data_IF_675796045322
#
_entry.id   IF_675796045322
#
_cell.length_a   1.000
_cell.length_b   1.000
_cell.length_c   1.000
_cell.angle_alpha   90.00
_cell.angle_beta   90.00
_cell.angle_gamma   90.00
#
_symmetry.space_group_name_H-M   'P 1'
#
loop_
_entity.id
_entity.type
_entity.pdbx_description
1 polymer ?
#
# COMPACT_ATOMS: atom_id res chain seq x y z
N UNK A 1 -1.27 -72.98 12.80
CA UNK A 1 -2.47 -73.32 11.87
C UNK A 1 -2.63 -72.19 10.82
N UNK A 2 -1.86 -72.00 10.03
CA UNK A 2 -2.88 -72.15 8.62
C UNK A 2 -3.54 -71.67 8.52
N UNK A 3 -3.91 -70.27 7.84
CA UNK A 3 -4.26 -70.81 5.91
C UNK A 3 -4.09 -69.56 5.57
N UNK A 4 -3.68 -69.55 4.27
CA UNK A 4 -2.92 -68.84 2.84
C UNK A 4 -4.52 -68.89 2.28
N UNK A 5 -4.68 -67.54 1.66
CA UNK A 5 -5.19 -67.49 0.61
C UNK A 5 -4.72 -66.80 -0.39
N UNK A 6 -3.79 -67.50 -1.36
CA UNK A 6 -3.26 -66.71 -2.42
C UNK A 6 -4.82 -66.10 -3.55
N UNK A 7 -4.43 -65.46 -4.35
CA UNK A 7 -5.05 -65.41 -5.94
C UNK A 7 -4.87 -63.91 -6.34
N UNK A 8 -4.13 -63.76 -7.56
CA UNK A 8 -4.67 -63.44 -9.12
C UNK A 8 -4.43 -61.89 -9.42
N UNK A 9 -3.01 -61.41 -9.53
CA UNK A 9 -3.33 -59.56 -10.31
C UNK A 9 -2.08 -60.27 -11.32
N UNK A 10 -2.59 -60.44 -12.59
CA UNK A 10 -1.64 -60.42 -13.85
C UNK A 10 -0.43 -59.67 -14.04
N UNK A 11 0.45 -59.96 -14.66
CA UNK A 11 1.67 -58.97 -15.16
C UNK A 11 0.92 -58.34 -16.27
N UNK A 12 1.34 -56.93 -16.20
CA UNK A 12 1.68 -56.03 -17.03
C UNK A 12 3.06 -55.66 -17.28
N UNK A 13 3.75 -55.88 -18.51
CA UNK A 13 4.76 -55.64 -18.54
C UNK A 13 4.60 -54.08 -19.34
N UNK A 14 5.45 -53.15 -18.08
CA UNK A 14 5.48 -51.69 -18.16
C UNK A 14 6.73 -51.78 -19.81
N UNK A 15 5.68 -51.18 -20.99
CA UNK A 15 6.41 -50.93 -22.06
C UNK A 15 7.20 -49.46 -22.14
N UNK A 16 8.56 -49.41 -22.72
CA UNK A 16 9.38 -48.52 -22.79
C UNK A 16 8.93 -46.88 -22.62
N UNK A 17 8.47 -46.21 -21.81
CA UNK A 17 7.93 -45.23 -21.83
C UNK A 17 8.89 -43.89 -22.34
N UNK A 18 9.29 -43.91 -23.41
CA UNK A 18 10.34 -42.71 -24.00
C UNK A 18 9.95 -41.23 -23.81
N UNK A 19 10.58 -40.36 -22.85
CA UNK A 19 9.97 -39.84 -22.33
C UNK A 19 10.96 -39.03 -23.44
N UNK A 20 10.12 -38.37 -24.21
CA UNK A 20 10.83 -36.79 -25.43
C UNK A 20 11.07 -35.58 -24.33
N UNK A 21 11.92 -35.35 -24.41
CA UNK A 21 12.51 -34.17 -23.47
C UNK A 21 12.02 -32.75 -24.06
N UNK A 22 10.96 -32.48 -23.74
CA UNK A 22 10.38 -31.18 -23.47
C UNK A 22 11.10 -30.03 -24.11
N UNK A 23 10.98 -29.59 -25.54
CA UNK A 23 11.50 -28.37 -26.11
C UNK A 23 11.80 -27.40 -25.18
N UNK A 24 13.21 -27.11 -24.95
CA UNK A 24 13.73 -25.99 -23.85
C UNK A 24 13.26 -24.48 -24.74
N UNK A 25 12.30 -24.10 -24.47
CA UNK A 25 11.83 -22.54 -24.76
C UNK A 25 13.23 -21.88 -24.42
N UNK A 26 13.70 -21.63 -25.64
CA UNK A 26 14.49 -20.37 -26.06
C UNK A 26 13.72 -19.40 -25.68
N UNK A 27 14.17 -18.62 -24.41
CA UNK A 27 14.01 -17.23 -24.03
C UNK A 27 14.00 -16.10 -25.36
N UNK A 28 13.11 -15.73 -25.84
CA UNK A 28 13.04 -15.07 -26.54
C UNK A 28 13.86 -13.41 -26.11
N UNK A 29 14.95 -13.06 -27.22
CA UNK A 29 15.66 -11.85 -26.72
C UNK A 29 14.45 -10.94 -26.09
N UNK A 30 15.16 -10.49 -25.17
CA UNK A 30 14.13 -8.77 -24.66
C UNK A 30 14.19 -8.19 -25.79
N UNK A 31 13.38 -7.70 -26.54
CA UNK A 31 13.47 -6.63 -27.30
C UNK A 31 14.18 -5.48 -26.83
N UNK A 32 15.11 -4.73 -27.80
CA UNK A 32 15.77 -4.00 -27.10
C UNK A 32 14.75 -2.93 -27.27
N UNK A 33 14.07 -2.09 -26.09
CA UNK A 33 13.42 -1.37 -26.12
C UNK A 33 14.32 0.09 -26.10
N UNK A 34 14.15 0.65 -27.12
CA UNK A 34 15.19 2.46 -27.33
C UNK A 34 14.97 3.03 -26.06
N UNK A 35 15.90 2.90 -25.18
CA UNK A 35 16.00 4.38 -24.07
C UNK A 35 15.67 5.27 -24.61
N UNK A 36 14.72 6.12 -24.03
CA UNK A 36 14.21 7.44 -24.31
C UNK A 36 15.80 8.24 -24.16
N UNK A 37 16.64 8.84 -25.36
CA UNK A 37 17.73 9.26 -25.19
C UNK A 37 17.48 10.48 -24.34
N UNK A 38 16.70 11.03 -24.28
CA UNK A 38 16.35 11.98 -22.90
C UNK A 38 16.41 12.17 -21.61
N UNK A 39 17.69 12.79 -21.16
CA UNK A 39 17.59 12.91 -19.63
C UNK A 39 16.61 14.37 -18.98
N UNK A 40 15.61 13.59 -18.28
CA UNK A 40 15.21 14.43 -17.53
C UNK A 40 15.59 15.16 -16.74
N UNK A 41 15.39 16.30 -16.49
CA UNK A 41 15.64 16.98 -15.10
C UNK A 41 14.88 16.75 -14.03
N UNK A 42 14.08 16.05 -13.76
CA UNK A 42 13.09 15.48 -12.66
C UNK A 42 11.87 14.22 -13.54
N UNK A 43 11.86 13.31 -12.52
CA UNK A 43 10.92 12.17 -13.03
C UNK A 43 10.16 12.33 -11.29
N UNK A 44 9.18 12.17 -11.04
CA UNK A 44 8.26 11.99 -10.19
C UNK A 44 7.37 10.39 -10.38
N UNK A 45 7.83 9.48 -9.30
CA UNK A 45 7.11 8.55 -9.33
C UNK A 45 6.29 8.22 -8.27
N UNK A 46 4.94 7.92 -8.68
CA UNK A 46 3.69 8.30 -7.83
C UNK A 46 2.69 9.09 -7.96
N UNK A 47 1.68 9.44 -8.38
CA UNK A 47 0.90 10.76 -8.67
C UNK A 47 -0.51 10.72 -7.59
N UNK A 48 -0.32 10.33 -5.95
CA UNK A 48 -0.96 10.50 -5.02
C UNK A 48 -0.86 12.06 -4.85
N UNK A 49 -1.71 12.99 -3.60
CA UNK A 49 -0.93 14.36 -3.35
C UNK A 49 0.37 14.47 -3.34
N UNK A 50 1.59 13.87 -2.39
CA UNK A 50 2.57 14.54 -2.68
C UNK A 50 3.44 14.30 -4.11
N UNK A 51 2.67 13.73 -5.23
CA UNK A 51 3.23 13.46 -6.05
C UNK A 51 2.78 14.35 -7.25
N UNK A 52 1.60 14.76 -7.22
CA UNK A 52 1.23 15.96 -8.09
C UNK A 52 1.02 17.47 -7.01
N UNK A 53 1.69 17.44 -5.81
CA UNK A 53 2.08 18.47 -5.29
C UNK A 53 3.48 19.28 -5.76
N UNK A 54 4.54 18.13 -5.90
CA UNK A 54 6.00 18.31 -5.93
C UNK A 54 5.89 18.33 -7.91
N UNK A 55 5.00 17.86 -9.12
CA UNK A 55 5.00 17.99 -10.17
C UNK A 55 4.41 20.04 -10.34
N UNK A 56 3.15 20.26 -9.28
CA UNK A 56 3.35 21.44 -9.68
C UNK A 56 4.47 22.30 -9.15
N UNK A 57 5.16 22.38 -8.37
CA UNK A 57 5.89 23.25 -7.86
C UNK A 57 7.62 22.63 -8.47
N UNK A 58 7.50 21.79 -9.46
CA UNK A 58 9.01 21.43 -10.15
C UNK A 58 8.44 22.05 -11.31
N UNK A 59 7.29 22.08 -11.83
CA UNK A 59 6.58 22.67 -13.10
C UNK A 59 6.84 23.99 -12.98
N UNK A 60 6.50 24.58 -11.97
CA UNK A 60 6.49 25.97 -11.66
C UNK A 60 8.11 26.44 -11.35
N UNK A 61 9.00 25.71 -11.57
CA UNK A 61 10.27 26.07 -11.42
C UNK A 61 11.03 26.08 -12.79
N UNK A 62 9.81 25.66 -13.91
CA UNK A 62 9.88 25.62 -14.95
C UNK A 62 11.40 24.47 -15.48
N UNK A 63 11.24 23.43 -14.57
CA UNK A 63 11.93 22.12 -14.88
C UNK A 63 11.57 20.56 -15.74
N UNK A 64 10.02 21.25 -15.96
CA UNK A 64 9.77 20.12 -17.00
C UNK A 64 9.52 18.77 -16.50
N UNK A 65 9.09 18.48 -15.46
CA UNK A 65 8.89 17.18 -15.13
C UNK A 65 8.27 16.10 -15.52
N UNK A 66 8.85 14.70 -15.44
CA UNK A 66 7.55 13.59 -16.36
C UNK A 66 7.16 13.20 -15.01
N UNK A 67 5.88 12.80 -14.79
CA UNK A 67 5.19 11.98 -13.45
C UNK A 67 4.39 10.71 -14.07
N UNK A 68 5.19 10.04 -13.21
CA UNK A 68 4.90 8.49 -13.92
C UNK A 68 3.66 8.08 -12.55
N UNK A 69 1.95 8.34 -13.08
CA UNK A 69 0.84 7.26 -12.35
C UNK A 69 0.76 6.17 -12.67
N UNK A 70 0.08 5.47 -11.68
CA UNK A 70 -0.26 4.41 -12.11
C UNK A 70 -0.88 4.34 -13.24
N UNK A 71 -1.08 3.06 -14.06
CA UNK A 71 -1.88 2.69 -14.93
C UNK A 71 -3.28 2.60 -14.99
N UNK A 72 -3.70 1.87 -13.87
CA UNK A 72 -4.93 1.10 -13.07
C UNK A 72 -5.27 2.35 -12.20
N UNK A 73 -4.59 2.74 -11.37
CA UNK A 73 -5.10 3.40 -10.04
C UNK A 73 -4.36 4.86 -9.89
N UNK A 74 -4.76 6.27 -10.61
CA UNK A 74 -4.11 7.19 -10.71
C UNK A 74 -4.52 7.83 -9.64
N UNK A 75 -3.67 8.96 -9.15
CA UNK A 75 -4.40 9.45 -7.96
C UNK A 75 -4.19 9.09 -6.61
N UNK A 76 -3.51 8.00 -6.08
CA UNK A 76 -3.22 7.09 -5.21
C UNK A 76 -4.75 6.93 -3.74
N UNK A 77 -4.59 6.85 -2.78
CA UNK A 77 -5.18 6.20 -2.03
C UNK A 77 -6.66 7.26 -1.84
N UNK A 78 -6.47 8.27 -2.19
CA UNK A 78 -7.43 9.75 -1.75
C UNK A 78 -8.39 8.92 -3.04
N UNK A 79 -8.13 8.26 -4.37
CA UNK A 79 -9.14 7.65 -5.14
C UNK A 79 -10.39 6.75 -4.39
N UNK A 80 -9.91 6.02 -3.07
CA UNK A 80 -10.98 5.58 -2.63
C UNK A 80 -11.15 5.44 -1.52
N UNK A 81 -11.29 7.03 -1.26
CA UNK A 81 -11.66 7.33 -0.18
C UNK A 81 -13.26 8.11 -0.12
N UNK A 82 -14.02 8.89 0.57
CA UNK A 82 -15.01 9.79 0.51
C UNK A 82 -14.67 10.90 0.39
N UNK A 83 -15.32 11.57 1.84
CA UNK A 83 -14.81 13.04 2.13
C UNK A 83 -13.42 13.35 2.62
N UNK A 84 -12.76 13.95 2.55
CA UNK A 84 -11.79 14.53 3.13
C UNK A 84 -11.81 15.70 3.89
N UNK A 85 -11.89 16.13 5.15
CA UNK A 85 -12.37 16.74 6.16
C UNK A 85 -11.09 17.60 5.95
N UNK A 86 -9.90 16.98 6.16
CA UNK A 86 -8.41 17.53 6.88
C UNK A 86 -7.41 18.22 5.83
N UNK A 87 -7.72 18.17 4.22
CA UNK A 87 -6.86 18.57 3.61
C UNK A 87 -7.24 20.43 3.36
N UNK A 88 -6.50 21.58 3.90
CA UNK A 88 -6.19 22.86 4.21
C UNK A 88 -6.96 23.51 2.92
N UNK A 89 -7.73 24.18 2.60
CA UNK A 89 -8.57 25.23 1.84
C UNK A 89 -9.99 25.05 1.80
N UNK A 90 -10.14 23.36 2.05
CA UNK A 90 -11.81 22.98 1.66
C UNK A 90 -12.56 22.98 3.42
N UNK A 91 -13.02 24.40 3.75
CA UNK A 91 -13.90 24.09 4.92
C UNK A 91 -15.13 23.31 5.13
N UNK A 92 -15.81 23.05 3.97
CA UNK A 92 -16.48 22.31 4.09
C UNK A 92 -16.35 20.49 4.07
N UNK A 93 -14.95 19.99 3.73
CA UNK A 93 -14.07 19.10 3.26
C UNK A 93 -14.36 18.58 1.54
N UNK A 94 -14.38 18.06 0.79
CA UNK A 94 -14.03 17.78 -0.55
C UNK A 94 -14.15 16.10 -0.86
N UNK A 95 -14.32 15.65 -1.91
CA UNK A 95 -14.54 14.38 -2.05
C UNK A 95 -13.30 13.75 -2.17
N UNK A 96 -12.77 13.17 -1.96
CA UNK A 96 -11.24 12.39 -2.31
C UNK A 96 -10.88 12.16 -4.03
N UNK A 97 -11.68 11.70 -4.50
CA UNK A 97 -11.33 11.74 -6.63
C UNK A 97 -11.43 12.81 -7.10
N UNK A 98 -12.29 14.10 -6.51
CA UNK A 98 -12.26 15.07 -6.60
C UNK A 98 -11.19 16.22 -6.48
N UNK A 99 -10.55 15.93 -5.73
CA UNK A 99 -9.36 16.78 -4.98
C UNK A 99 -8.49 16.17 -5.62
N UNK A 100 -8.36 15.08 -5.79
CA UNK A 100 -7.17 14.40 -6.61
C UNK A 100 -7.34 14.73 -8.24
N UNK A 101 -8.54 15.02 -8.45
CA UNK A 101 -8.92 15.41 -10.35
C UNK A 101 -8.52 16.78 -10.25
N UNK A 102 -8.70 17.96 -9.42
CA UNK A 102 -8.19 19.03 -9.15
C UNK A 102 -6.62 19.47 -9.42
N UNK A 103 -6.03 18.58 -8.21
CA UNK A 103 -4.47 18.66 -8.14
C UNK A 103 -4.12 18.09 -9.32
N UNK A 104 -4.14 17.30 -9.71
CA UNK A 104 -3.63 16.22 -10.85
C UNK A 104 -4.11 17.82 -12.42
N UNK A 105 -5.10 17.98 -12.46
CA UNK A 105 -5.49 19.15 -13.53
C UNK A 105 -4.18 20.85 -13.27
N UNK A 106 -4.37 20.54 -11.82
CA UNK A 106 -3.01 21.61 -11.61
C UNK A 106 -1.57 21.52 -12.12
N UNK A 107 -1.35 20.47 -12.05
CA UNK A 107 -0.19 19.77 -12.31
C UNK A 107 0.30 20.10 -13.88
N UNK A 108 -0.96 19.60 -14.21
CA UNK A 108 -0.75 19.82 -16.23
C UNK A 108 -0.77 20.83 -16.69
N UNK A 109 -1.92 22.09 -15.96
CA UNK A 109 -1.73 23.46 -16.25
C UNK A 109 -0.61 23.85 -16.32
N UNK A 110 0.37 23.46 -15.12
CA UNK A 110 1.64 24.01 -14.89
C UNK A 110 3.11 23.13 -16.17
N UNK A 111 2.60 22.27 -17.13
CA UNK A 111 3.09 21.72 -17.82
C UNK A 111 3.94 20.55 -17.35
N UNK A 112 3.47 19.87 -16.24
CA UNK A 112 3.84 18.51 -16.13
C UNK A 112 3.28 17.29 -17.06
N UNK A 113 4.45 16.76 -17.67
CA UNK A 113 4.40 15.61 -18.19
C UNK A 113 3.65 13.89 -17.50
N UNK A 114 2.33 14.08 -17.37
CA UNK A 114 1.88 12.98 -16.75
C UNK A 114 1.60 11.83 -17.50
N UNK A 115 2.17 11.13 -17.29
CA UNK A 115 2.00 9.51 -17.70
C UNK A 115 1.47 8.29 -17.23
N UNK A 116 0.40 7.54 -17.53
CA UNK A 116 -0.24 6.77 -17.19
C UNK A 116 0.74 5.35 -17.38
N UNK A 117 1.56 4.87 -16.61
CA UNK A 117 2.58 3.97 -17.11
C UNK A 117 3.10 3.00 -15.16
N UNK A 118 2.88 2.05 -15.03
CA UNK A 118 3.64 1.81 -13.78
C UNK A 118 5.23 1.67 -13.85
N UNK A 119 5.95 1.85 -12.35
CA UNK A 119 6.93 1.63 -13.21
C UNK A 119 7.53 0.64 -12.05
N UNK A 120 8.27 -0.58 -12.28
CA UNK A 120 8.22 -1.75 -11.63
C UNK A 120 9.79 -1.52 -10.50
N UNK A 121 10.67 -0.49 -11.05
CA UNK A 121 12.21 -0.50 -10.59
C UNK A 121 12.69 0.87 -11.12
N UNK A 122 14.03 1.26 -9.87
CA UNK A 122 14.66 2.50 -10.10
C UNK A 122 15.84 2.26 -9.82
N UNK A 123 16.99 2.92 -10.59
CA UNK A 123 18.26 2.73 -10.32
C UNK A 123 18.82 3.75 -10.04
N UNK A 124 18.84 4.46 -8.59
CA UNK A 124 19.18 6.09 -8.03
C UNK A 124 20.66 6.44 -7.64
N UNK A 125 21.54 5.29 -8.02
CA UNK A 125 23.04 5.67 -7.88
C UNK A 125 23.70 6.30 -8.95
N UNK A 126 24.80 7.13 -8.97
CA UNK A 126 25.18 7.63 -10.02
C UNK A 126 24.59 9.21 -10.64
N UNK A 127 25.26 9.44 -11.68
CA UNK A 127 24.80 11.10 -12.01
C UNK A 127 23.34 11.12 -12.74
N UNK A 128 23.28 9.76 -13.24
CA UNK A 128 21.81 9.82 -14.36
C UNK A 128 20.91 8.57 -13.64
N UNK A 129 20.23 9.13 -13.25
CA UNK A 129 18.69 8.04 -12.76
C UNK A 129 18.36 7.29 -13.71
N UNK A 130 17.90 5.81 -13.67
CA UNK A 130 17.00 5.34 -14.74
C UNK A 130 15.58 5.16 -13.48
N UNK A 131 14.74 4.99 -14.51
CA UNK A 131 13.17 4.53 -13.89
C UNK A 131 13.12 3.86 -15.22
N UNK A 132 12.18 2.82 -14.85
CA UNK A 132 12.01 1.67 -15.67
C UNK A 132 10.91 1.41 -15.51
N UNK A 133 10.06 1.11 -16.53
CA UNK A 133 7.93 1.05 -16.58
C UNK A 133 8.02 -0.35 -17.52
N UNK A 134 6.89 -0.55 -16.96
CA UNK A 134 6.42 -1.80 -17.11
C UNK A 134 6.03 -2.57 -18.48
N UNK A 135 6.23 -1.64 -19.54
CA UNK A 135 6.06 -1.87 -20.72
C UNK A 135 7.67 -2.04 -21.17
N UNK A 136 8.64 -2.28 -20.17
CA UNK A 136 9.99 -2.39 -20.45
C UNK A 136 11.41 -1.17 -20.55
N UNK A 137 10.09 0.17 -21.17
CA UNK A 137 10.92 1.00 -20.97
C UNK A 137 11.64 1.45 -20.02
N UNK A 138 13.35 2.19 -20.23
CA UNK A 138 13.82 2.83 -19.44
C UNK A 138 14.15 4.62 -19.92
N UNK A 139 13.40 5.23 -18.03
CA UNK A 139 13.58 6.80 -18.86
C UNK A 139 15.14 6.73 -17.85
N UNK A 140 15.86 8.51 -18.33
CA UNK A 140 16.53 9.12 -17.85
C UNK A 140 16.71 10.07 -16.95
N UNK A 141 16.97 10.06 -15.98
CA UNK A 141 16.38 11.81 -15.35
C UNK A 141 18.14 12.44 -14.22
N UNK A 142 18.24 13.19 -14.45
CA UNK A 142 18.94 14.18 -12.75
C UNK A 142 18.88 13.53 -11.63
N UNK A 143 17.16 13.64 -11.21
CA UNK A 143 16.57 13.71 -10.32
C UNK A 143 15.26 12.68 -9.96
N UNK A 144 15.38 12.43 -9.12
CA UNK A 144 14.25 11.53 -9.41
C UNK A 144 13.36 11.41 -7.77
N UNK A 145 11.94 12.22 -8.07
CA UNK A 145 11.28 11.87 -6.65
C UNK A 145 10.27 10.96 -6.05
N UNK A 146 10.28 10.39 -5.09
CA UNK A 146 9.84 8.68 -4.91
C UNK A 146 8.57 9.73 -3.95
N UNK A 147 7.30 9.17 -4.66
CA UNK A 147 5.76 9.58 -3.84
C UNK A 147 5.05 8.56 -3.96
N UNK A 148 5.40 7.29 -3.93
CA UNK A 148 4.97 5.84 -3.96
C UNK A 148 4.11 5.87 -2.78
N UNK A 149 3.96 6.39 -1.83
CA UNK A 149 2.81 6.35 -0.84
C UNK A 149 2.92 4.84 0.41
N UNK A 150 2.16 4.59 0.78
CA UNK A 150 1.88 3.00 1.73
C UNK A 150 1.00 2.45 1.35
N UNK A 151 1.33 1.09 1.63
CA UNK A 151 0.08 0.02 1.79
C UNK A 151 0.13 -0.25 3.08
N UNK A 152 -1.52 -0.24 3.26
CA UNK A 152 -1.97 -0.63 4.75
C UNK A 152 -1.92 -2.09 5.14
N UNK A 153 -1.71 -2.60 5.88
CA UNK A 153 -1.20 -4.35 6.42
C UNK A 153 -2.65 -4.30 6.63
N UNK A 154 -3.01 -5.40 6.16
CA UNK A 154 -4.87 -6.08 6.81
C UNK A 154 -4.21 -7.12 7.48
N UNK A 155 -5.28 -7.64 8.48
CA UNK A 155 -5.29 -8.96 9.39
C UNK A 155 -5.42 -9.57 8.54
N UNK A 156 -6.06 -10.02 7.17
CA UNK A 156 -6.72 -10.56 6.21
C UNK A 156 -7.89 -11.69 6.89
N UNK A 157 -8.39 -11.49 8.00
CA UNK A 157 -9.26 -12.25 8.78
C UNK A 157 -10.97 -11.24 8.50
N UNK A 158 -11.95 -12.35 8.58
CA UNK A 158 -13.63 -12.16 8.21
C UNK A 158 -13.96 -11.01 8.37
N UNK A 159 -14.56 -10.29 8.18
CA UNK A 159 -15.48 -9.27 7.61
C UNK A 159 -14.39 -7.74 7.53
N UNK A 160 -13.22 -7.93 7.63
CA UNK A 160 -12.25 -6.77 7.79
C UNK A 160 -12.61 -5.69 6.18
N UNK A 161 -12.73 -6.36 4.81
CA UNK A 161 -12.65 -5.86 3.83
C UNK A 161 -14.27 -5.30 3.80
N UNK A 162 -15.31 -5.61 4.21
CA UNK A 162 -16.69 -5.58 3.94
C UNK A 162 -16.91 -4.82 4.55
N UNK A 163 -16.23 -4.42 6.30
CA UNK A 163 -16.21 -3.58 7.07
C UNK A 163 -15.50 -2.01 7.30
N UNK A 164 -14.50 -1.81 5.90
CA UNK A 164 -13.28 -1.26 5.89
C UNK A 164 -14.34 0.16 5.52
N UNK A 165 -13.97 1.17 6.27
CA UNK A 165 -14.87 2.76 6.29
C UNK A 165 -16.04 2.76 7.14
N UNK A 166 -16.72 1.39 7.50
CA UNK A 166 -17.39 1.15 8.38
C UNK A 166 -17.84 0.71 9.57
N UNK A 167 -16.40 1.06 10.55
CA UNK A 167 -16.00 0.67 11.58
C UNK A 167 -14.19 0.32 11.60
N UNK A 168 -14.04 -0.52 10.44
CA UNK A 168 -12.78 -0.80 10.21
C UNK A 168 -11.84 0.22 9.73
N UNK A 169 -11.10 0.84 9.97
CA UNK A 169 -9.65 1.80 9.84
C UNK A 169 -8.46 1.48 9.63
N UNK A 170 -7.79 1.81 8.69
CA UNK A 170 -6.25 1.95 8.95
C UNK A 170 -5.52 3.45 9.12
N UNK A 171 -6.29 4.53 9.04
CA UNK A 171 -5.67 5.28 9.86
C UNK A 171 -6.42 6.34 10.62
N UNK A 172 -6.01 5.96 11.81
CA UNK A 172 -6.54 7.30 12.84
C UNK A 172 -6.71 8.31 13.05
N UNK A 173 -5.55 8.99 12.33
CA UNK A 173 -5.95 10.85 11.98
C UNK A 173 -6.77 11.02 11.13
N UNK A 174 -7.73 10.11 10.01
CA UNK A 174 -8.30 10.69 9.20
C UNK A 174 -9.58 10.06 9.88
N UNK A 175 -9.57 8.91 10.58
CA UNK A 175 -11.05 8.53 10.92
C UNK A 175 -11.50 8.46 12.13
N UNK A 176 -10.65 8.77 13.38
CA UNK A 176 -10.48 8.52 14.43
C UNK A 176 -11.30 9.82 15.41
N UNK A 177 -11.88 10.72 14.64
CA UNK A 177 -13.09 11.86 15.24
C UNK A 177 -14.45 10.72 14.98
N UNK A 178 -14.52 10.65 13.76
CA UNK A 178 -15.73 9.96 13.78
C UNK A 178 -16.31 8.69 14.59
N UNK A 179 -15.44 8.32 16.06
CA UNK A 179 -15.29 7.52 16.36
C UNK A 179 -15.25 8.07 18.13
N UNK A 180 -15.42 9.51 18.09
CA UNK A 180 -15.80 10.08 19.60
C UNK A 180 -16.64 9.09 20.51
N UNK A 181 -16.21 9.33 22.15
CA UNK A 181 -16.80 8.51 23.06
C UNK A 181 -17.39 7.19 22.79
N UNK A 182 -16.72 6.55 21.61
CA UNK A 182 -16.91 5.38 21.41
C UNK A 182 -15.51 4.35 21.93
N UNK A 183 -15.45 3.04 22.65
CA UNK A 183 -14.85 2.00 22.50
C UNK A 183 -14.23 1.46 21.36
N UNK A 184 -12.50 1.54 21.21
CA UNK A 184 -11.96 1.41 19.84
C UNK A 184 -11.11 0.18 19.94
N UNK A 185 -10.80 -0.84 18.89
CA UNK A 185 -9.75 -1.60 19.32
C UNK A 185 -8.58 -1.29 18.39
N UNK A 186 -7.28 -0.94 18.64
CA UNK A 186 -5.95 -0.87 17.97
C UNK A 186 -5.11 -2.22 17.65
N UNK A 187 -5.10 -2.56 16.33
CA UNK A 187 -4.39 -3.89 16.72
C UNK A 187 -3.10 -3.84 15.67
N UNK A 188 -1.84 -4.46 16.82
CA UNK A 188 -0.45 -4.07 16.63
C UNK A 188 0.49 -3.52 18.06
N UNK A 189 1.69 -3.42 17.42
CA UNK A 189 2.24 -3.42 18.96
C UNK A 189 4.18 -2.83 18.04
N UNK A 190 4.06 -2.08 17.11
CA UNK A 190 4.98 -1.54 16.87
C UNK A 190 5.09 0.18 17.10
N UNK A 191 5.79 0.97 16.84
CA UNK A 191 5.76 1.89 16.45
C UNK A 191 4.31 2.90 16.33
N UNK A 192 3.89 2.60 15.04
CA UNK A 192 2.81 3.28 14.50
C UNK A 192 1.13 2.84 15.27
N UNK A 193 1.21 1.62 15.69
CA UNK A 193 0.26 1.22 16.45
C UNK A 193 0.08 1.88 17.18
N UNK A 194 1.20 1.92 18.14
CA UNK A 194 0.92 2.79 19.83
C UNK A 194 0.85 4.22 19.59
N UNK A 195 1.21 4.72 18.75
CA UNK A 195 1.09 6.10 18.35
C UNK A 195 -0.34 6.14 17.77
N UNK A 196 -1.00 5.51 17.41
CA UNK A 196 -2.31 5.66 16.89
C UNK A 196 -3.23 5.23 18.57
N UNK A 197 -3.15 4.42 18.70
CA UNK A 197 -3.62 4.42 20.12
C UNK A 197 -3.69 5.35 21.17
N UNK A 198 -2.57 5.98 21.24
CA UNK A 198 -2.17 7.33 22.15
C UNK A 198 -2.89 8.18 21.75
N UNK A 199 -3.17 8.58 20.28
CA UNK A 199 -3.87 9.67 19.48
C UNK A 199 -5.48 9.76 19.66
N UNK A 200 -5.43 7.73 19.36
CA UNK A 200 -7.29 8.02 19.24
C UNK A 200 -7.49 8.27 20.80
N UNK A 201 -7.03 7.73 21.92
CA UNK A 201 -7.37 8.68 23.58
C UNK A 201 -7.76 9.89 22.72
N UNK A 202 -7.15 10.65 22.45
CA UNK A 202 -8.70 11.94 22.15
C UNK A 202 -9.65 12.15 21.79
N UNK A 203 -10.24 11.35 21.44
CA UNK A 203 -11.37 10.81 20.89
C UNK A 203 -12.45 9.82 21.69
N UNK A 204 -11.83 8.67 21.91
CA UNK A 204 -12.06 7.65 22.25
C UNK A 204 -12.79 7.74 23.96
N UNK A 205 -13.21 6.93 24.10
CA UNK A 205 -13.46 6.95 25.82
C UNK A 205 -12.64 5.61 26.28
N UNK A 206 -12.53 4.93 25.71
CA UNK A 206 -11.32 3.90 26.08
C UNK A 206 -10.61 3.18 24.63
N UNK A 207 -9.66 3.20 24.11
CA UNK A 207 -8.95 1.94 23.33
C UNK A 207 -8.03 0.69 24.42
N UNK A 208 -8.61 -0.77 23.04
CA UNK A 208 -8.46 -1.39 23.79
C UNK A 208 -6.41 -1.87 22.45
N UNK A 209 -5.78 -1.80 23.03
CA UNK A 209 -4.44 -2.31 21.88
C UNK A 209 -4.06 -3.68 22.23
N UNK A 210 -4.70 -4.59 21.01
CA UNK A 210 -4.82 -5.61 21.36
C UNK A 210 -3.47 -6.16 20.38
N UNK A 211 -2.90 -7.17 20.95
CA UNK A 211 -1.05 -7.59 21.03
C UNK A 211 -0.69 -9.51 20.50
N UNK A 212 -0.41 -9.78 19.78
CA UNK A 212 -0.25 -11.17 19.43
C UNK A 212 0.45 -11.83 20.40
N UNK A 213 1.22 -10.78 21.42
CA UNK A 213 2.62 -11.61 21.84
C UNK A 213 2.79 -10.72 23.23
N UNK A 214 3.26 -10.99 24.29
CA UNK A 214 3.40 -10.52 25.60
C UNK A 214 4.28 -9.34 25.80
N UNK A 215 4.92 -8.82 24.46
CA UNK A 215 5.71 -7.68 24.53
C UNK A 215 5.76 -6.88 23.01
N UNK A 216 5.83 -5.71 23.40
CA UNK A 216 5.79 -4.98 21.66
C UNK A 216 7.49 -4.68 21.34
N UNK A 217 7.13 -4.58 20.20
CA UNK A 217 8.56 -3.74 19.57
C UNK A 217 8.82 -2.56 19.03
N UNK A 218 7.75 -1.54 19.63
CA UNK A 218 7.88 -0.62 19.48
C UNK A 218 9.47 0.28 20.58
N UNK A 219 9.24 1.54 19.99
CA UNK A 219 10.54 2.28 20.86
C UNK A 219 9.80 2.70 22.29
N UNK A 220 10.99 2.06 23.08
CA UNK A 220 10.82 2.21 24.88
C UNK A 220 9.87 3.66 25.63
N UNK A 221 9.98 4.73 24.53
CA UNK A 221 9.59 5.95 24.68
C UNK A 221 7.96 5.86 24.61
N UNK A 222 7.27 5.29 23.14
CA UNK A 222 6.07 5.03 22.97
C UNK A 222 5.53 3.77 24.08
N UNK A 223 6.07 2.80 24.13
CA UNK A 223 5.33 1.86 25.39
C UNK A 223 5.31 2.61 26.91
N UNK A 224 6.77 3.49 27.34
CA UNK A 224 6.50 4.42 28.18
C UNK A 224 4.65 5.27 28.14
N UNK A 225 4.31 5.55 27.15
CA UNK A 225 3.70 6.78 26.93
C UNK A 225 1.95 5.67 26.72
N UNK A 226 2.36 4.72 26.18
CA UNK A 226 1.07 3.79 26.51
C UNK A 226 0.70 3.02 28.00
N UNK A 227 1.77 2.82 28.70
CA UNK A 227 1.72 2.37 29.86
C UNK A 227 1.15 3.38 31.04
N UNK A 228 1.33 4.58 30.63
CA UNK A 228 1.28 5.69 31.55
C UNK A 228 -0.48 6.30 31.49
N UNK A 229 -0.67 5.92 30.14
CA UNK A 229 -2.39 6.38 29.40
C UNK A 229 -3.38 5.28 30.12
N UNK A 230 -4.29 6.47 31.05
CA UNK A 230 -5.54 5.14 31.44
C UNK A 230 -6.71 5.00 30.72
N UNK A 231 -6.65 5.46 29.46
CA UNK A 231 -7.90 4.94 28.42
C UNK A 231 -6.78 3.53 27.85
N UNK A 232 -6.12 3.44 27.87
CA UNK A 232 -5.47 2.64 26.78
C UNK A 232 -5.13 1.60 27.75
N UNK A 233 -6.16 0.22 27.83
CA UNK A 233 -6.03 -1.31 27.61
C UNK A 233 -5.32 -1.83 26.93
N UNK A 234 -3.84 -2.55 27.39
CA UNK A 234 -3.45 -3.39 26.81
C UNK A 234 -3.80 -4.84 26.49
N UNK A 235 -4.36 -5.29 25.26
CA UNK A 235 -4.75 -6.99 25.42
C UNK A 235 -3.51 -8.11 25.31
N UNK A 236 -2.64 -8.58 26.15
CA UNK A 236 -1.47 -9.69 25.57
C UNK A 236 -1.64 -10.68 24.80
N UNK A 237 -1.07 -11.14 24.32
CA UNK A 237 -1.28 -12.94 24.00
C UNK A 237 -2.71 -13.25 22.73
N UNK A 238 -3.23 -12.06 22.34
CA UNK A 238 -4.59 -11.67 21.73
C UNK A 238 -4.15 -11.47 20.22
N UNK A 239 -5.36 -12.35 19.72
CA UNK A 239 -5.47 -11.83 17.79
C UNK A 239 -6.54 -11.83 17.64
N UNK A 240 -7.07 -10.82 16.91
CA UNK A 240 -7.92 -10.93 16.62
C UNK A 240 -8.34 -11.18 15.10
N UNK A 241 -9.48 -12.29 15.27
CA UNK A 241 -10.06 -13.18 14.23
C UNK A 241 -10.85 -13.12 13.04
N UNK A 242 -12.06 -12.30 13.56
CA UNK A 242 -13.19 -12.06 12.73
C UNK A 242 -13.44 -10.55 13.34
N UNK A 243 -14.43 -9.61 12.37
CA UNK A 243 -15.13 -7.96 12.70
C UNK A 243 -16.29 -8.61 12.41
N UNK A 244 -17.47 -8.16 13.04
CA UNK A 244 -18.92 -8.42 12.92
C UNK A 244 -19.68 -7.15 12.88
N UNK A 245 -20.50 -7.41 12.28
CA UNK A 245 -21.35 -6.10 12.03
C UNK A 245 -22.41 -6.49 10.55
N UNK A 246 -23.71 -5.91 10.27
CA UNK A 246 -24.27 -5.72 9.12
C UNK A 246 -24.01 -4.99 8.25
N UNK A 247 -23.65 -3.62 8.51
CA UNK A 247 -23.66 -2.20 7.79
C UNK A 247 -22.36 -1.32 8.30
N UNK A 248 -22.01 -1.76 9.49
CA UNK A 248 -21.34 -0.82 10.39
C UNK A 248 -21.15 -1.94 11.82
N UNK A 249 -19.67 -1.55 12.28
CA UNK A 249 -19.02 -2.53 13.54
C UNK A 249 -19.76 -2.15 14.76
#
# INVERSE_FOLDING_TARGET
>A
MTENLGGLFGGATLGNLNLASAPTTESAPAAEVEADATVHNVIIVGSGPAGYTAAIYVARAELKPVLFASSLAPGGSLMNTTEVENFPGFIQGIQGPELMENIGQQAERFGTDIRYQDVEKVELTGDVKKVYTADGAVHLAKTVIMTTGSQVRKLNIEGEDRLSGYGVSWCATCDGFFFKDKEIAVVGGGDSALEEALFLTTFASKVYLVHRRDSFRASEIMQTRVFNNPKIEVVWDSAVTAVHGESNL
#
